data_IF_129772156742
#
_entry.id   IF_129772156742
#
_cell.length_a   1.000
_cell.length_b   1.000
_cell.length_c   1.000
_cell.angle_alpha   90.00
_cell.angle_beta   90.00
_cell.angle_gamma   90.00
#
_symmetry.space_group_name_H-M   'P 1'
#
loop_
_entity.id
_entity.type
_entity.pdbx_description
1 polymer ?
#
# COMPACT_ATOMS: atom_id res chain seq x y z
N UNK A 1 22.58 -0.34 -10.20
CA UNK A 1 21.52 -0.77 -9.87
C UNK A 1 21.78 -1.32 -8.63
N UNK A 2 20.25 -0.64 -7.91
CA UNK A 2 20.22 -1.45 -6.35
C UNK A 2 19.14 -2.07 -6.53
N UNK A 3 19.59 -3.29 -6.00
CA UNK A 3 18.12 -4.50 -5.80
C UNK A 3 17.29 -4.09 -5.30
N UNK A 4 16.11 -4.79 -5.66
CA UNK A 4 14.82 -4.68 -4.54
C UNK A 4 15.33 -4.71 -3.20
N UNK A 5 15.93 -5.67 -2.83
CA UNK A 5 16.01 -5.82 -1.65
C UNK A 5 16.74 -4.72 -0.65
N UNK A 6 17.84 -4.22 -1.40
CA UNK A 6 18.66 -2.91 -1.12
C UNK A 6 17.62 -1.56 -0.91
N UNK A 7 16.36 -1.66 -1.87
CA UNK A 7 15.44 -0.29 -1.89
C UNK A 7 14.84 -0.88 -0.03
N UNK A 8 14.22 -2.01 0.09
CA UNK A 8 13.44 -2.44 0.99
C UNK A 8 14.20 -2.08 2.59
N UNK A 9 15.60 -2.46 2.09
CA UNK A 9 16.33 -2.32 3.37
C UNK A 9 16.73 -0.98 3.96
N UNK A 10 16.84 -0.09 2.60
CA UNK A 10 16.81 1.55 2.76
C UNK A 10 15.17 2.26 3.63
N UNK A 11 14.36 1.59 3.18
CA UNK A 11 12.92 1.99 3.45
C UNK A 11 13.05 1.73 5.24
N UNK A 12 13.58 0.18 5.27
CA UNK A 12 13.43 0.25 6.95
C UNK A 12 14.51 1.11 7.80
N UNK A 13 15.36 1.60 7.29
CA UNK A 13 16.48 2.28 7.70
C UNK A 13 15.92 3.79 7.88
N UNK A 14 14.66 4.04 7.19
CA UNK A 14 14.13 5.46 7.19
C UNK A 14 15.50 6.69 6.30
N UNK A 15 15.42 5.74 5.53
CA UNK A 15 16.76 6.51 4.27
C UNK A 15 16.18 8.03 3.92
N UNK A 16 16.56 8.63 3.85
CA UNK A 16 15.99 10.18 3.06
C UNK A 16 16.11 9.81 1.92
N UNK A 17 17.55 9.36 0.98
CA UNK A 17 17.86 9.24 0.15
C UNK A 17 16.54 8.55 -1.00
N UNK A 18 16.15 7.46 -0.42
CA UNK A 18 15.36 6.46 -0.72
C UNK A 18 13.77 7.33 -1.41
N UNK A 19 13.42 8.19 -0.25
CA UNK A 19 12.36 8.99 -0.42
C UNK A 19 12.69 9.97 -1.74
N UNK A 20 13.68 10.55 -1.65
CA UNK A 20 14.05 11.41 -3.15
C UNK A 20 13.89 10.30 -4.32
N UNK A 21 14.18 9.64 -4.31
CA UNK A 21 14.72 8.25 -5.75
C UNK A 21 12.76 8.07 -5.69
N UNK A 22 12.42 7.76 -5.19
CA UNK A 22 10.98 7.34 -4.94
C UNK A 22 10.04 8.51 -5.62
N UNK A 23 9.90 9.70 -4.80
CA UNK A 23 9.71 10.85 -5.38
C UNK A 23 9.68 11.25 -6.81
N UNK A 24 11.15 11.44 -7.21
CA UNK A 24 11.78 11.09 -8.77
C UNK A 24 10.67 10.02 -9.47
N UNK A 25 10.97 9.09 -9.31
CA UNK A 25 10.13 7.83 -10.15
C UNK A 25 8.79 7.83 -9.75
N UNK A 26 8.27 8.60 -11.45
CA UNK A 26 6.46 8.66 -11.49
C UNK A 26 6.16 7.16 -11.54
N UNK A 27 6.86 6.19 -12.14
CA UNK A 27 6.70 4.32 -12.10
C UNK A 27 6.47 3.81 -11.08
N UNK A 28 6.61 4.36 -9.58
CA UNK A 28 6.80 3.56 -8.07
C UNK A 28 5.42 3.33 -7.82
N UNK A 29 4.57 4.67 -7.99
CA UNK A 29 3.16 4.52 -7.76
C UNK A 29 2.52 3.22 -8.24
N UNK A 30 2.45 3.29 -9.36
CA UNK A 30 1.74 1.96 -10.16
C UNK A 30 2.93 0.86 -9.44
N UNK A 31 3.81 0.43 -9.47
CA UNK A 31 4.50 -0.74 -8.47
C UNK A 31 4.11 -0.99 -7.81
N UNK A 32 3.58 0.25 -6.54
CA UNK A 32 3.37 -0.15 -5.59
C UNK A 32 1.20 -0.69 -5.83
N UNK A 33 0.94 0.27 -6.55
CA UNK A 33 -0.58 0.06 -6.63
C UNK A 33 -0.53 -1.36 -7.23
N UNK A 34 -0.13 -2.54 -7.95
CA UNK A 34 0.48 -3.34 -8.55
C UNK A 34 0.36 -4.19 -7.23
N UNK A 35 1.51 -4.13 -6.20
CA UNK A 35 1.88 -4.99 -4.84
C UNK A 35 0.48 -4.65 -4.28
N UNK A 36 -0.50 -4.02 -3.59
CA UNK A 36 -1.78 -4.15 -3.00
C UNK A 36 -2.60 -4.84 -3.59
N UNK A 37 -3.43 -4.73 -4.82
CA UNK A 37 -3.60 -5.31 -5.64
C UNK A 37 -3.66 -6.45 -5.64
N UNK A 38 -2.27 -7.49 -5.93
CA UNK A 38 -1.86 -8.77 -5.65
C UNK A 38 -2.43 -9.04 -3.97
N UNK A 39 -1.97 -8.79 -3.10
CA UNK A 39 -2.07 -9.03 -1.45
C UNK A 39 -3.50 -8.75 -1.14
N UNK A 40 -4.32 -8.13 -2.00
CA UNK A 40 -5.41 -7.89 -1.50
C UNK A 40 -6.27 -9.40 -2.28
N UNK A 41 -6.02 -9.77 -3.35
CA UNK A 41 -6.68 -10.71 -4.00
C UNK A 41 -5.89 -12.13 -2.84
N UNK A 42 -4.51 -12.29 -2.83
CA UNK A 42 -4.16 -13.23 -1.85
C UNK A 42 -4.81 -13.32 -0.43
N UNK A 43 -5.05 -12.04 0.51
CA UNK A 43 -5.78 -12.60 1.31
C UNK A 43 -7.24 -12.88 1.13
N UNK A 44 -8.05 -12.20 -0.05
CA UNK A 44 -9.25 -12.97 -0.10
C UNK A 44 -9.30 -14.15 -0.47
N UNK A 45 -8.58 -14.89 -1.21
CA UNK A 45 -8.73 -16.46 -1.81
C UNK A 45 -8.28 -17.13 -0.42
N UNK A 46 -7.58 -16.57 0.91
CA UNK A 46 -7.06 -17.60 2.05
C UNK A 46 -8.41 -17.44 3.14
N UNK A 47 -9.54 -16.81 2.58
CA UNK A 47 -10.54 -16.51 3.36
C UNK A 47 -11.84 -17.94 2.96
N UNK A 48 -11.71 -19.08 4.24
CA UNK A 48 -13.06 -20.02 3.98
C UNK A 48 -14.38 -19.79 3.62
N UNK A 49 -14.79 -18.84 3.92
CA UNK A 49 -16.51 -18.89 4.18
C UNK A 49 -16.87 -17.74 2.51
N UNK A 50 -15.78 -17.93 2.13
CA UNK A 50 -15.83 -17.05 -0.02
C UNK A 50 -15.82 -18.23 -1.10
N UNK A 51 -17.74 -18.61 -0.78
CA UNK A 51 -17.43 -20.03 -1.75
C UNK A 51 -17.63 -19.18 -3.32
N UNK A 52 -18.04 -18.33 -3.40
CA UNK A 52 -18.24 -17.87 -5.03
C UNK A 52 -18.09 -16.50 -5.19
N UNK A 53 -18.01 -16.44 -6.30
CA UNK A 53 -16.95 -15.62 -7.52
C UNK A 53 -17.44 -14.43 -7.37
N UNK A 54 -18.22 -13.86 -7.35
CA UNK A 54 -19.17 -12.51 -6.49
C UNK A 54 -18.56 -12.28 -5.02
N UNK A 55 -18.68 -13.54 -3.62
CA UNK A 55 -17.95 -12.72 -2.77
C UNK A 55 -16.32 -12.36 -2.81
N UNK A 56 -15.79 -13.59 -3.51
CA UNK A 56 -14.75 -12.82 -3.74
C UNK A 56 -13.86 -11.50 -4.71
N UNK A 57 -14.81 -11.30 -5.36
CA UNK A 57 -14.83 -9.79 -6.01
C UNK A 57 -15.47 -8.88 -4.93
N UNK A 58 -16.07 -8.90 -4.08
CA UNK A 58 -16.47 -8.28 -3.00
C UNK A 58 -15.54 -7.57 -2.31
N UNK A 59 -15.20 -9.08 -1.38
CA UNK A 59 -13.60 -9.00 -0.67
C UNK A 59 -12.49 -8.28 -1.11
N UNK A 60 -12.38 -8.70 -2.41
CA UNK A 60 -10.77 -8.10 -2.64
C UNK A 60 -11.30 -6.63 -2.71
N UNK A 61 -12.75 -5.93 -3.38
CA UNK A 61 -12.96 -4.39 -3.26
C UNK A 61 -13.01 -3.91 -1.91
N UNK A 62 -13.71 -4.65 -0.98
CA UNK A 62 -13.12 -4.27 0.37
C UNK A 62 -11.77 -4.21 1.11
N UNK A 63 -11.12 -5.17 0.81
CA UNK A 63 -9.99 -5.30 1.60
C UNK A 63 -8.59 -4.18 0.61
N UNK A 64 -9.21 -3.79 -0.52
CA UNK A 64 -8.49 -2.54 -1.14
C UNK A 64 -9.08 -1.02 -0.50
N UNK A 65 -10.64 -1.39 -0.22
CA UNK A 65 -10.97 0.11 0.45
C UNK A 65 -10.35 0.27 1.60
N UNK A 66 -10.31 -0.95 2.44
CA UNK A 66 -9.94 -0.79 4.10
C UNK A 66 -8.56 -0.21 4.02
N UNK A 67 -7.63 -0.61 2.59
CA UNK A 67 -6.37 -0.81 2.45
C UNK A 67 -6.29 1.39 2.70
N UNK A 68 -6.84 1.51 1.37
CA UNK A 68 -6.51 2.84 1.12
C UNK A 68 -7.44 4.17 2.48
N UNK A 69 -7.93 3.41 3.48
CA UNK A 69 -8.65 4.06 4.44
C UNK A 69 -7.27 4.79 5.48
N UNK A 70 -6.26 3.60 5.17
CA UNK A 70 -5.46 4.04 6.21
C UNK A 70 -4.58 5.38 5.95
N UNK A 71 -4.40 5.39 4.68
CA UNK A 71 -3.25 6.44 4.47
C UNK A 71 -4.36 7.96 4.52
N UNK A 72 -5.57 7.65 4.10
CA UNK A 72 -6.32 8.60 3.97
C UNK A 72 -6.73 9.19 5.48
N UNK A 73 -6.87 7.96 7.08
CA UNK A 73 -6.69 8.48 8.20
C UNK A 73 -5.40 8.64 8.57
N UNK A 74 -4.25 9.09 8.10
CA UNK A 74 -3.06 9.08 8.50
C UNK A 74 -2.62 10.39 8.38
N UNK A 75 -3.12 11.02 6.83
CA UNK A 75 -3.24 12.17 5.95
C UNK A 75 -3.99 13.06 7.07
N UNK A 76 -5.24 12.86 7.12
CA UNK A 76 -5.92 13.67 7.72
C UNK A 76 -5.53 13.99 9.32
N UNK A 77 -5.03 12.97 10.06
CA UNK A 77 -4.44 12.99 10.98
C UNK A 77 -3.16 14.07 10.83
N UNK A 78 -2.15 13.44 9.92
CA UNK A 78 -0.92 14.43 10.15
C UNK A 78 -1.54 15.79 9.57
N UNK A 79 -2.36 15.98 8.97
CA UNK A 79 -2.68 17.69 8.17
C UNK A 79 -3.85 18.46 8.57
N UNK A 80 -4.83 17.75 9.40
CA UNK A 80 -5.83 18.71 9.92
C UNK A 80 -5.30 18.35 11.90
N UNK A 81 -5.33 17.19 12.61
CA UNK A 81 -5.16 16.94 14.05
C UNK A 81 -3.80 17.42 14.72
N UNK A 82 -2.89 17.24 13.72
CA UNK A 82 -1.21 17.23 14.65
C UNK A 82 -0.46 18.08 13.43
N UNK A 83 -1.43 18.96 13.15
CA UNK A 83 -1.04 20.82 12.34
C UNK A 83 0.26 20.81 13.89
N UNK A 84 1.21 21.08 13.09
CA UNK A 84 1.92 21.94 13.47
C UNK A 84 1.58 23.37 13.31
N UNK A 85 2.46 24.32 14.17
CA UNK A 85 2.57 25.61 14.13
C UNK A 85 2.47 26.25 12.54
#
# INVERSE_FOLDING_TARGET
>A
MDTFIARMIKAALLNKALYEEVEADRNAMVQALLVVVLSSIAGTIGHPQLTGLGEIIKGILINLGIWFLWPAITLAIGTTILKGP
#
